data_IF_148736849546
#
_entry.id   IF_148736849546
#
_cell.length_a   1.000
_cell.length_b   1.000
_cell.length_c   1.000
_cell.angle_alpha   90.00
_cell.angle_beta   90.00
_cell.angle_gamma   90.00
#
_symmetry.space_group_name_H-M   'P 1'
#
loop_
_entity.id
_entity.type
_entity.pdbx_description
1 polymer ?
#
# COMPACT_ATOMS: atom_id res chain seq x y z
N UNK A 1 29.69 -4.98 46.29
CA UNK A 1 29.14 -5.84 44.87
C UNK A 1 29.01 -4.74 43.51
N UNK A 2 29.33 -3.51 43.06
CA UNK A 2 30.01 -4.61 42.26
C UNK A 2 29.08 -5.53 41.22
N UNK A 3 28.67 -4.91 40.09
CA UNK A 3 28.99 -4.64 38.89
C UNK A 3 28.30 -4.48 37.56
N UNK A 4 28.20 -4.05 36.61
CA UNK A 4 28.63 -2.36 35.89
C UNK A 4 28.93 -2.38 34.43
N UNK A 5 28.55 -1.10 33.74
CA UNK A 5 29.09 -0.80 32.39
C UNK A 5 27.39 -0.99 31.63
N UNK A 6 27.25 -0.28 30.45
CA UNK A 6 27.32 0.79 29.79
C UNK A 6 26.66 1.95 29.16
N UNK A 7 26.84 2.97 29.08
CA UNK A 7 26.08 4.22 28.52
C UNK A 7 27.12 4.05 27.36
N UNK A 8 26.42 4.67 26.23
CA UNK A 8 27.00 4.74 24.80
C UNK A 8 26.59 6.21 24.65
N UNK A 9 28.40 7.08 24.44
CA UNK A 9 27.78 8.92 24.34
C UNK A 9 27.25 9.27 23.26
N UNK A 10 26.41 10.34 23.05
CA UNK A 10 26.44 11.43 22.17
C UNK A 10 27.41 11.68 22.24
N UNK A 11 27.88 12.76 20.76
CA UNK A 11 29.31 13.45 20.55
C UNK A 11 28.62 14.26 19.58
N UNK A 12 28.00 15.47 19.52
CA UNK A 12 28.06 16.41 19.05
C UNK A 12 29.54 16.87 18.37
N UNK A 13 29.65 17.92 17.41
CA UNK A 13 30.52 18.59 16.65
C UNK A 13 31.81 19.51 17.42
N UNK A 14 32.80 19.75 16.78
CA UNK A 14 34.00 20.66 16.35
C UNK A 14 34.46 20.89 16.21
N UNK A 15 34.99 20.92 15.25
CA UNK A 15 35.25 22.40 14.58
C UNK A 15 36.78 23.30 15.54
N UNK A 16 37.98 22.03 14.50
CA UNK A 16 39.44 22.84 15.08
C UNK A 16 39.65 23.38 14.12
N UNK A 17 39.99 24.44 14.69
CA UNK A 17 40.86 25.82 14.02
C UNK A 17 42.00 26.21 15.05
N UNK A 18 43.17 25.88 14.24
CA UNK A 18 44.61 26.31 14.76
C UNK A 18 45.72 26.86 14.10
N UNK A 19 45.43 27.98 14.09
CA UNK A 19 46.67 28.42 13.33
C UNK A 19 48.04 28.33 13.47
N UNK A 20 49.15 28.80 12.38
CA UNK A 20 50.17 28.65 12.68
C UNK A 20 51.36 29.71 13.03
N UNK A 21 52.21 29.67 14.06
CA UNK A 21 53.46 30.28 14.18
C UNK A 21 54.66 29.57 14.49
N UNK A 22 55.19 30.07 13.58
CA UNK A 22 57.05 30.13 14.59
C UNK A 22 57.97 29.97 13.22
N UNK A 23 58.89 31.32 13.28
CA UNK A 23 60.56 31.37 13.08
C UNK A 23 60.68 31.17 11.84
N UNK A 24 60.90 32.07 11.03
CA UNK A 24 62.24 32.61 10.94
C UNK A 24 63.59 31.65 10.48
N UNK A 25 63.92 31.59 9.71
CA UNK A 25 65.80 31.87 9.14
C UNK A 25 65.65 32.30 7.48
N UNK A 26 66.30 33.69 7.78
CA UNK A 26 66.39 34.14 6.54
C UNK A 26 67.77 33.63 5.66
N UNK A 27 67.38 33.55 4.43
CA UNK A 27 68.93 33.11 3.12
C UNK A 27 68.56 34.09 2.16
N UNK A 28 68.95 35.37 2.09
CA UNK A 28 68.99 36.02 0.86
C UNK A 28 69.80 35.50 -0.50
N UNK A 29 68.71 35.25 -1.53
CA UNK A 29 69.46 35.10 -2.90
C UNK A 29 68.85 35.76 -3.86
N UNK A 30 69.45 36.54 -4.88
CA UNK A 30 68.95 37.19 -5.86
C UNK A 30 68.28 36.25 -7.02
N UNK A 31 66.72 36.13 -7.17
CA UNK A 31 66.59 34.98 -8.16
C UNK A 31 66.30 36.40 -9.44
N UNK A 32 67.03 35.52 -10.42
CA UNK A 32 66.94 36.49 -11.61
C UNK A 32 65.41 36.03 -12.14
N UNK A 33 65.01 37.36 -12.90
CA UNK A 33 62.69 36.65 -12.84
C UNK A 33 62.87 36.18 -14.34
N UNK A 34 61.94 35.29 -14.48
CA UNK A 34 61.58 34.50 -15.31
C UNK A 34 60.11 34.63 -14.76
N UNK A 35 59.18 35.46 -15.56
CA UNK A 35 57.65 35.46 -15.34
C UNK A 35 57.28 34.59 -16.21
N UNK A 36 57.43 33.57 -15.61
CA UNK A 36 56.30 32.22 -16.52
C UNK A 36 55.21 33.02 -16.25
N UNK A 37 54.54 32.98 -17.36
CA UNK A 37 52.79 33.42 -17.22
C UNK A 37 52.19 32.05 -16.97
N UNK A 38 51.40 31.85 -15.47
CA UNK A 38 50.59 31.02 -15.23
C UNK A 38 49.46 30.56 -16.42
N UNK A 39 49.57 29.35 -17.12
CA UNK A 39 48.18 29.32 -17.59
C UNK A 39 47.04 29.40 -16.63
N UNK A 40 45.99 29.81 -17.28
CA UNK A 40 45.04 30.10 -16.45
C UNK A 40 44.09 28.64 -16.10
N UNK A 41 43.94 28.60 -14.68
CA UNK A 41 43.52 27.86 -13.88
C UNK A 41 42.00 27.13 -14.48
N UNK A 42 41.43 26.79 -15.69
CA UNK A 42 40.03 26.42 -16.00
C UNK A 42 39.63 25.77 -14.87
N UNK A 43 39.15 25.82 -13.48
CA UNK A 43 38.38 25.04 -12.56
C UNK A 43 37.33 24.67 -13.12
N UNK A 44 37.26 23.12 -13.93
CA UNK A 44 35.89 22.35 -13.81
C UNK A 44 35.43 22.23 -13.09
N UNK A 45 34.20 22.95 -12.39
CA UNK A 45 33.35 22.44 -11.08
C UNK A 45 32.94 21.08 -11.56
N UNK A 46 32.66 19.98 -10.91
CA UNK A 46 31.49 18.58 -11.04
C UNK A 46 30.53 18.96 -10.52
N UNK A 47 29.76 18.74 -11.64
CA UNK A 47 28.60 19.31 -11.62
C UNK A 47 27.74 18.00 -10.35
N UNK A 48 27.56 18.17 -8.85
CA UNK A 48 27.50 17.47 -8.49
C UNK A 48 25.75 17.18 -7.96
N UNK A 49 25.51 16.13 -8.71
CA UNK A 49 23.79 15.78 -8.16
C UNK A 49 23.03 15.86 -7.07
N UNK A 50 22.35 17.09 -6.88
CA UNK A 50 21.87 17.42 -5.16
C UNK A 50 20.49 16.28 -5.25
N UNK A 51 20.77 14.70 -5.41
CA UNK A 51 19.63 14.15 -4.90
C UNK A 51 18.50 14.86 -3.98
N UNK A 52 17.38 15.32 -4.52
CA UNK A 52 16.17 15.73 -3.57
C UNK A 52 15.30 14.76 -2.88
N UNK A 53 15.42 14.01 -2.10
CA UNK A 53 14.87 13.10 -1.48
C UNK A 53 14.10 13.91 -0.85
N UNK A 54 12.36 13.68 -1.25
CA UNK A 54 10.94 14.16 -1.07
C UNK A 54 11.10 13.80 0.60
N UNK A 55 10.37 14.63 1.81
CA UNK A 55 9.67 14.17 2.89
C UNK A 55 8.88 12.72 3.14
N UNK A 56 9.18 11.85 3.34
CA UNK A 56 8.52 10.68 3.59
C UNK A 56 6.77 10.79 4.21
N UNK A 57 6.04 10.39 3.22
CA UNK A 57 4.81 10.37 3.70
C UNK A 57 4.44 10.33 4.79
N UNK A 58 3.54 11.23 5.53
CA UNK A 58 3.10 10.55 6.92
C UNK A 58 1.96 10.29 7.27
N UNK A 59 1.52 9.23 7.47
CA UNK A 59 0.74 8.64 7.70
C UNK A 59 -0.41 8.28 9.11
N UNK A 60 -0.75 9.65 9.68
CA UNK A 60 -1.88 9.81 10.64
C UNK A 60 -3.01 9.76 10.58
N UNK A 61 -3.85 9.99 9.81
CA UNK A 61 -5.25 10.47 9.96
C UNK A 61 -5.90 8.82 9.43
N UNK A 62 -5.46 8.04 9.95
CA UNK A 62 -6.25 6.70 9.75
C UNK A 62 -6.95 5.85 10.66
N UNK A 63 -8.27 5.93 9.96
CA UNK A 63 -9.39 5.24 11.46
C UNK A 63 -9.01 4.09 11.32
N UNK A 64 -9.03 3.32 12.18
CA UNK A 64 -8.48 1.90 12.98
C UNK A 64 -9.60 1.28 13.32
N UNK A 65 -9.80 0.30 12.99
CA UNK A 65 -11.25 -0.81 13.03
C UNK A 65 -11.73 -0.45 14.88
N UNK A 66 -12.58 -1.22 15.41
CA UNK A 66 -12.39 -1.63 17.05
C UNK A 66 -12.03 -2.89 17.49
N UNK A 67 -10.90 -2.66 18.25
CA UNK A 67 -9.55 -3.54 18.89
C UNK A 67 -10.20 -5.56 18.67
N UNK A 68 -11.59 -5.77 19.03
CA UNK A 68 -12.04 -7.13 18.49
C UNK A 68 -12.07 -7.08 17.04
N UNK A 69 -12.03 -6.33 16.42
CA UNK A 69 -11.82 -7.12 15.08
C UNK A 69 -10.08 -6.96 14.79
N UNK A 70 -9.50 -6.28 15.02
CA UNK A 70 -8.12 -5.29 14.82
C UNK A 70 -7.12 -6.68 15.93
N UNK A 71 -6.95 -7.07 17.19
CA UNK A 71 -6.57 -7.21 18.13
C UNK A 71 -5.07 -7.62 17.41
N UNK A 72 -5.47 -8.63 16.37
CA UNK A 72 -4.06 -9.44 16.22
C UNK A 72 -3.50 -9.07 14.58
N UNK A 73 -3.88 -7.89 14.33
CA UNK A 73 -3.59 -6.80 13.26
C UNK A 73 -3.93 -8.39 11.01
N UNK A 74 -4.45 -8.93 11.81
CA UNK A 74 -4.55 -10.52 10.60
C UNK A 74 -5.83 -10.57 10.15
N UNK A 75 -6.19 -10.88 9.03
CA UNK A 75 -7.18 -11.27 8.42
C UNK A 75 -7.19 -12.41 9.37
N UNK A 76 -9.09 -12.34 10.06
CA UNK A 76 -9.84 -13.82 10.57
C UNK A 76 -9.84 -15.06 9.86
N UNK A 77 -10.00 -16.04 10.38
CA UNK A 77 -10.55 -17.29 9.56
C UNK A 77 -12.14 -16.85 9.37
N UNK A 78 -12.43 -16.88 7.97
CA UNK A 78 -14.21 -17.44 7.59
C UNK A 78 -14.40 -18.57 7.54
N UNK A 79 -15.69 -18.47 8.58
CA UNK A 79 -16.82 -19.95 8.85
C UNK A 79 -17.05 -19.99 7.78
N UNK A 80 -17.74 -21.09 7.12
CA UNK A 80 -18.94 -21.70 6.71
C UNK A 80 -20.31 -21.82 7.56
N UNK A 81 -21.41 -20.91 6.92
CA UNK A 81 -22.52 -20.83 7.70
C UNK A 81 -23.80 -21.61 7.13
N UNK A 82 -24.98 -21.77 7.47
CA UNK A 82 -25.14 -22.12 8.68
C UNK A 82 -24.55 -23.23 8.91
N UNK A 83 -23.84 -23.55 10.53
CA UNK A 83 -23.81 -24.96 10.50
C UNK A 83 -24.59 -26.01 10.90
N UNK A 84 -24.81 -27.00 9.55
CA UNK A 84 -25.78 -28.06 9.79
C UNK A 84 -25.37 -28.83 11.25
N UNK A 85 -26.56 -29.34 11.35
CA UNK A 85 -26.70 -30.10 12.75
C UNK A 85 -26.11 -31.33 12.21
N UNK A 86 -25.34 -31.93 13.23
CA UNK A 86 -24.35 -32.94 13.11
C UNK A 86 -24.67 -34.24 12.14
N UNK A 87 -25.77 -34.50 12.22
CA UNK A 87 -26.66 -36.02 11.58
C UNK A 87 -27.31 -35.38 10.59
N UNK A 88 -27.40 -34.34 9.84
CA UNK A 88 -27.67 -34.10 8.36
C UNK A 88 -26.99 -33.26 7.73
N UNK A 89 -26.79 -34.24 6.50
CA UNK A 89 -25.71 -33.47 5.54
C UNK A 89 -26.79 -32.20 4.54
N UNK A 90 -26.04 -31.09 4.53
CA UNK A 90 -26.12 -30.16 3.91
C UNK A 90 -26.70 -30.58 2.60
N UNK A 91 -28.05 -29.73 2.48
CA UNK A 91 -28.66 -29.78 1.02
C UNK A 91 -27.61 -29.30 -0.23
N UNK A 92 -27.89 -30.01 -1.48
CA UNK A 92 -27.15 -30.05 -2.61
C UNK A 92 -27.99 -28.54 -3.13
N UNK A 93 -26.91 -27.69 -2.88
CA UNK A 93 -27.43 -26.36 -3.70
C UNK A 93 -27.11 -25.30 -5.20
N UNK A 94 -27.78 -25.59 -6.32
CA UNK A 94 -27.13 -24.78 -7.29
C UNK A 94 -25.85 -24.03 -7.14
N UNK A 95 -25.34 -23.54 -8.26
CA UNK A 95 -23.67 -22.71 -7.85
C UNK A 95 -24.37 -21.69 -7.74
N UNK A 96 -25.65 -20.90 -7.90
CA UNK A 96 -25.92 -19.60 -7.74
C UNK A 96 -25.38 -18.08 -8.69
N UNK A 97 -25.16 -19.03 -9.96
CA UNK A 97 -24.40 -17.84 -11.16
C UNK A 97 -25.15 -16.31 -11.05
N UNK A 98 -26.60 -16.32 -10.65
CA UNK A 98 -27.05 -15.35 -10.79
C UNK A 98 -26.45 -14.16 -9.89
N UNK A 99 -26.38 -14.50 -8.43
CA UNK A 99 -25.83 -13.85 -7.90
C UNK A 99 -24.74 -12.62 -7.93
N UNK A 100 -23.82 -13.30 -8.75
CA UNK A 100 -23.18 -12.23 -9.65
C UNK A 100 -23.34 -11.23 -10.35
N UNK A 101 -24.70 -11.13 -11.08
CA UNK A 101 -24.53 -10.51 -12.18
C UNK A 101 -25.11 -9.43 -11.23
N UNK A 102 -24.84 -8.10 -12.69
CA UNK A 102 -24.86 -6.87 -12.38
C UNK A 102 -23.83 -5.91 -11.31
N UNK A 103 -23.99 -4.84 -10.85
CA UNK A 103 -22.85 -4.10 -10.24
C UNK A 103 -23.90 -4.78 -8.79
N UNK A 104 -23.02 -3.89 -7.30
CA UNK A 104 -23.24 -3.86 -6.33
C UNK A 104 -23.32 -2.87 -6.07
N UNK A 105 -24.39 -2.57 -5.09
CA UNK A 105 -25.07 -1.24 -4.29
C UNK A 105 -24.47 -0.85 -3.31
N UNK A 106 -24.12 -2.04 -1.85
CA UNK A 106 -23.94 -2.01 -1.00
C UNK A 106 -22.45 -2.11 -0.34
N UNK A 107 -21.85 -2.66 -0.40
CA UNK A 107 -20.01 -2.42 -0.37
C UNK A 107 -19.52 -2.02 -1.62
N UNK A 108 -20.08 -1.07 -2.37
CA UNK A 108 -19.13 -0.29 -3.26
C UNK A 108 -17.77 0.45 -2.66
N UNK A 109 -18.18 1.27 -1.04
CA UNK A 109 -17.20 1.96 -0.66
C UNK A 109 -16.30 1.42 0.21
N UNK A 110 -14.79 1.95 0.57
CA UNK A 110 -14.26 1.64 1.55
C UNK A 110 -14.64 2.60 3.19
N UNK A 111 -14.65 1.89 3.68
CA UNK A 111 -14.75 2.11 5.45
C UNK A 111 -14.03 2.98 5.99
N UNK A 112 -12.38 2.10 5.66
CA UNK A 112 -10.81 2.71 6.22
C UNK A 112 -10.57 3.87 5.33
N UNK A 113 -11.03 3.92 4.41
CA UNK A 113 -10.25 4.97 3.21
C UNK A 113 -9.08 4.88 2.59
N UNK A 114 -8.25 3.90 2.72
CA UNK A 114 -7.22 3.76 2.40
C UNK A 114 -6.68 2.76 1.51
N UNK A 115 -7.06 1.68 1.18
CA UNK A 115 -6.26 0.34 0.21
C UNK A 115 -7.48 -0.64 0.26
N UNK A 116 -7.69 -1.33 -0.74
CA UNK A 116 -8.48 -2.66 -1.11
C UNK A 116 -8.46 -3.38 -1.99
N UNK A 117 -9.00 -4.39 -2.39
CA UNK A 117 -9.34 -5.18 -3.49
C UNK A 117 -10.76 -5.44 -4.24
N UNK A 118 -11.08 -4.38 -5.08
CA UNK A 118 -12.60 -4.51 -5.90
C UNK A 118 -12.62 -5.17 -6.87
N UNK A 119 -13.76 -6.05 -6.98
CA UNK A 119 -13.85 -6.86 -8.25
C UNK A 119 -14.39 -5.98 -9.07
N UNK A 120 -13.98 -5.78 -10.37
CA UNK A 120 -13.80 -5.15 -11.83
C UNK A 120 -14.97 -6.33 -12.46
N UNK A 121 -14.77 -7.76 -12.21
CA UNK A 121 -15.38 -8.37 -13.20
C UNK A 121 -15.89 -9.92 -12.16
N UNK A 122 -16.52 -10.45 -12.05
CA UNK A 122 -17.18 -11.56 -11.38
C UNK A 122 -17.33 -13.00 -12.88
N UNK A 123 -16.34 -13.86 -12.46
CA UNK A 123 -16.06 -14.89 -13.83
C UNK A 123 -16.44 -16.34 -12.71
N UNK A 124 -15.43 -16.49 -12.11
CA UNK A 124 -15.98 -17.69 -11.63
C UNK A 124 -16.14 -17.36 -9.98
N UNK A 125 -17.61 -18.05 -9.27
CA UNK A 125 -17.78 -17.49 -7.83
C UNK A 125 -17.18 -18.23 -6.61
N UNK A 126 -16.87 -17.08 -5.83
CA UNK A 126 -16.13 -18.01 -4.89
C UNK A 126 -16.19 -18.86 -3.58
N UNK A 127 -15.40 -19.79 -3.55
CA UNK A 127 -16.09 -20.86 -2.30
C UNK A 127 -14.90 -20.58 -1.32
N UNK A 128 -15.09 -21.22 -0.36
CA UNK A 128 -14.37 -21.20 1.69
C UNK A 128 -12.80 -21.45 1.47
N UNK A 129 -12.25 -22.19 0.14
CA UNK A 129 -11.01 -22.67 -0.05
C UNK A 129 -10.17 -21.36 -0.56
N UNK A 130 -10.82 -20.95 -1.34
CA UNK A 130 -10.18 -19.45 -2.12
C UNK A 130 -10.03 -18.23 -0.68
N UNK A 131 -11.10 -18.30 0.14
CA UNK A 131 -11.11 -17.20 1.18
C UNK A 131 -9.57 -17.83 2.28
N UNK A 132 -9.38 -18.79 2.51
CA UNK A 132 -8.24 -19.42 3.43
C UNK A 132 -7.05 -19.26 2.57
N UNK A 133 -7.01 -19.44 0.89
CA UNK A 133 -5.82 -19.38 0.21
C UNK A 133 -5.45 -17.93 0.11
N UNK A 134 -6.26 -16.72 0.43
CA UNK A 134 -5.87 -15.24 0.32
C UNK A 134 -5.74 -14.98 1.98
N UNK A 135 -6.45 -15.47 2.74
CA UNK A 135 -6.24 -15.18 4.08
C UNK A 135 -4.56 -15.89 4.18
N UNK A 136 -4.38 -16.69 4.30
CA UNK A 136 -2.94 -17.35 4.02
C UNK A 136 -1.65 -16.37 3.39
N UNK A 137 -2.27 -15.89 2.49
CA UNK A 137 -1.52 -14.75 1.60
C UNK A 137 -1.23 -13.86 2.34
N UNK A 138 -2.20 -13.22 2.56
CA UNK A 138 -1.84 -12.00 3.21
C UNK A 138 -1.06 -11.71 4.91
N UNK A 139 -1.94 -13.02 5.66
CA UNK A 139 -1.14 -12.97 7.15
C UNK A 139 0.72 -13.57 7.07
N UNK A 140 0.66 -13.91 6.06
CA UNK A 140 2.46 -13.83 5.59
C UNK A 140 2.76 -12.71 5.54
N UNK A 141 2.22 -11.79 4.70
CA UNK A 141 2.73 -10.51 4.16
C UNK A 141 2.86 -9.10 4.74
N UNK A 142 1.63 -9.19 5.46
CA UNK A 142 1.47 -7.89 6.44
C UNK A 142 1.63 -8.15 8.07
N UNK A 143 2.33 -6.88 8.57
CA UNK A 143 2.90 -6.76 9.26
C UNK A 143 1.82 -6.24 10.33
N UNK A 144 1.50 -6.67 11.43
CA UNK A 144 0.53 -6.78 12.05
C UNK A 144 0.39 -5.60 13.08
N UNK A 145 2.02 -5.12 13.70
CA UNK A 145 1.91 -4.30 14.51
C UNK A 145 1.52 -2.30 13.76
N UNK A 146 1.83 -2.59 12.31
CA UNK A 146 1.89 -1.31 11.42
C UNK A 146 0.46 -1.59 10.99
N UNK A 147 -0.05 -2.36 9.99
CA UNK A 147 -1.01 -2.84 9.31
C UNK A 147 -2.18 -3.62 10.13
N UNK A 148 -3.61 -3.31 9.06
CA UNK A 148 -4.42 -4.74 9.50
C UNK A 148 -4.99 -4.58 8.27
N UNK A 149 -5.75 -5.72 8.31
CA UNK A 149 -6.74 -6.62 7.16
C UNK A 149 -8.08 -6.68 7.75
N UNK A 150 -9.07 -6.36 6.89
CA UNK A 150 -10.31 -6.71 7.41
C UNK A 150 -11.39 -7.22 6.03
N UNK A 151 -12.19 -8.06 6.29
CA UNK A 151 -12.85 -8.62 5.93
C UNK A 151 -14.33 -7.76 4.98
N UNK A 152 -14.48 -7.58 3.72
CA UNK A 152 -15.58 -6.76 3.31
C UNK A 152 -16.52 -8.04 3.09
N UNK A 153 -16.79 -9.31 3.34
CA UNK A 153 -17.25 -10.25 2.88
C UNK A 153 -18.08 -10.85 4.71
N UNK A 154 -19.44 -11.07 4.07
CA UNK A 154 -19.92 -12.12 5.17
C UNK A 154 -19.89 -13.26 4.72
N UNK A 155 -19.51 -14.32 5.67
CA UNK A 155 -19.27 -16.13 6.27
C UNK A 155 -20.26 -16.17 5.21
N UNK A 156 -20.02 -17.35 3.82
CA UNK A 156 -20.80 -17.59 3.41
C UNK A 156 -21.65 -18.35 4.11
N UNK A 157 -22.91 -18.48 3.64
CA UNK A 157 -24.18 -18.57 4.29
C UNK A 157 -24.34 -19.66 2.99
N UNK A 158 -24.08 -19.76 1.76
CA UNK A 158 -24.89 -20.99 0.74
C UNK A 158 -23.17 -21.63 0.31
N UNK A 159 -22.86 -22.47 -0.67
CA UNK A 159 -21.73 -23.03 -0.83
C UNK A 159 -21.24 -22.36 -1.77
N UNK A 160 -21.14 -20.83 -2.22
CA UNK A 160 -20.58 -19.77 -3.00
C UNK A 160 -21.01 -18.60 -2.76
N UNK A 161 -20.12 -17.67 -2.68
CA UNK A 161 -20.69 -16.27 -2.19
C UNK A 161 -20.70 -15.38 -3.24
N UNK A 162 -21.92 -14.28 -3.09
CA UNK A 162 -21.96 -12.96 -3.96
C UNK A 162 -20.48 -11.98 -4.14
N UNK A 163 -20.37 -11.61 -5.34
CA UNK A 163 -19.08 -10.64 -5.75
C UNK A 163 -19.11 -10.42 -6.62
N UNK A 164 -20.40 -9.65 -7.10
CA UNK A 164 -20.81 -8.58 -7.93
C UNK A 164 -19.66 -7.78 -8.65
N UNK A 165 -19.45 -6.64 -9.82
CA UNK A 165 -18.57 -5.83 -10.05
C UNK A 165 -18.77 -4.88 -9.38
N UNK A 166 -17.94 -4.21 -8.90
CA UNK A 166 -17.83 -3.04 -8.18
C UNK A 166 -17.23 -3.53 -6.60
N UNK A 167 -17.61 -4.47 -6.30
CA UNK A 167 -17.96 -4.95 -5.02
C UNK A 167 -16.18 -5.33 -4.22
N UNK A 168 -15.91 -4.75 -2.94
CA UNK A 168 -14.44 -5.07 -2.44
C UNK A 168 -14.73 -5.71 -1.57
N UNK A 169 -13.54 -6.50 -1.33
CA UNK A 169 -13.90 -7.99 -1.14
C UNK A 169 -12.72 -8.06 0.53
N UNK A 170 -11.60 -6.94 0.45
CA UNK A 170 -10.66 -7.30 1.55
C UNK A 170 -9.96 -5.60 1.49
N UNK A 171 -10.52 -4.59 2.73
CA UNK A 171 -9.36 -3.55 3.07
C UNK A 171 -8.44 -3.99 3.92
N UNK A 172 -7.49 -2.97 3.57
CA UNK A 172 -5.95 -3.00 4.36
C UNK A 172 -5.89 -1.71 4.80
N UNK A 173 -5.43 -1.23 5.76
CA UNK A 173 -5.06 -0.10 6.50
C UNK A 173 -4.14 -0.31 7.29
N UNK A 174 -3.93 0.89 7.77
CA UNK A 174 -2.80 1.32 9.34
C UNK A 174 -1.41 2.24 8.62
N UNK A 175 -0.57 2.34 8.69
CA UNK A 175 0.30 3.52 9.05
C UNK A 175 1.53 3.41 7.19
N UNK A 176 0.73 2.43 6.58
CA UNK A 176 1.05 1.93 5.20
C UNK A 176 1.32 2.84 3.81
N UNK A 177 2.17 2.72 3.04
CA UNK A 177 2.13 3.40 1.86
C UNK A 177 1.87 2.22 0.63
N UNK A 178 0.90 2.92 -0.49
CA UNK A 178 0.38 2.40 -1.23
C UNK A 178 1.57 0.85 -1.76
N UNK A 179 2.46 1.80 -2.27
CA UNK A 179 3.45 0.90 -2.87
C UNK A 179 4.02 -0.36 -1.83
N UNK A 180 3.85 -0.10 -0.95
CA UNK A 180 4.30 -1.52 0.03
C UNK A 180 3.07 -2.32 -0.06
N UNK A 181 1.67 -2.26 0.17
CA UNK A 181 0.59 -2.84 -0.24
C UNK A 181 0.60 -3.33 -1.01
N UNK A 182 0.38 -2.45 -2.54
CA UNK A 182 -0.29 -2.85 -4.06
C UNK A 182 0.48 -3.87 -4.14
N UNK A 183 2.11 -4.35 -3.85
CA UNK A 183 2.76 -6.09 -4.29
C UNK A 183 1.89 -6.87 -3.60
N UNK A 184 1.58 -6.98 -2.57
CA UNK A 184 0.47 -8.25 -1.67
C UNK A 184 -0.96 -8.29 -2.41
N UNK A 185 -1.57 -6.86 -2.83
CA UNK A 185 -3.00 -6.99 -2.72
C UNK A 185 -2.95 -7.86 -4.63
N UNK A 186 -1.76 -7.34 -5.40
CA UNK A 186 -2.12 -7.95 -6.59
C UNK A 186 -1.76 -9.42 -6.71
N UNK A 187 -0.76 -9.78 -5.80
CA UNK A 187 -0.30 -10.94 -5.56
C UNK A 187 -1.83 -11.95 -5.22
N UNK A 188 -2.68 -10.85 -4.25
CA UNK A 188 -4.24 -11.70 -4.45
C UNK A 188 -4.79 -11.96 -5.15
N UNK A 189 -4.84 -10.53 -6.14
CA UNK A 189 -5.84 -10.46 -7.27
C UNK A 189 -5.70 -11.34 -8.39
N UNK A 190 -4.30 -11.82 -8.66
CA UNK A 190 -3.74 -12.61 -9.39
C UNK A 190 -4.37 -14.49 -9.07
N UNK A 191 -4.69 -14.45 -7.41
CA UNK A 191 -5.43 -15.48 -7.11
C UNK A 191 -6.68 -16.04 -7.34
N UNK A 192 -7.46 -14.69 -7.44
CA UNK A 192 -8.86 -14.89 -6.93
C UNK A 192 -9.44 -15.49 -8.65
N UNK A 193 -11.03 -16.22 -8.24
CA UNK A 193 -11.32 -16.87 -9.68
C UNK A 193 -12.44 -15.49 -10.04
N UNK A 194 -12.01 -14.16 -9.74
CA UNK A 194 -12.71 -13.16 -10.08
C UNK A 194 -11.52 -12.16 -10.88
N UNK A 195 -12.10 -11.34 -11.53
CA UNK A 195 -11.10 -10.30 -12.48
C UNK A 195 -11.24 -9.31 -10.87
N UNK A 196 -10.12 -8.35 -10.28
CA UNK A 196 -9.76 -8.13 -9.36
C UNK A 196 -8.58 -6.97 -9.99
N UNK A 197 -9.09 -5.41 -9.04
CA UNK A 197 -7.88 -4.67 -9.32
C UNK A 197 -7.17 -4.23 -7.50
N UNK A 198 -5.96 -4.08 -7.25
CA UNK A 198 -6.22 -3.08 -5.77
C UNK A 198 -6.05 -1.72 -6.48
N UNK A 199 -6.77 -1.60 -5.15
CA UNK A 199 -7.27 -0.07 -5.67
C UNK A 199 -7.23 1.05 -4.32
N UNK A 200 -6.80 2.59 -4.37
CA UNK A 200 -6.74 3.27 -3.24
C UNK A 200 -7.85 4.13 -3.22
N UNK A 201 -8.30 4.46 -2.00
CA UNK A 201 -9.75 5.53 -2.03
C UNK A 201 -9.30 6.63 -3.25
N UNK A 202 -8.73 6.93 -3.68
CA UNK A 202 -8.44 8.49 -4.38
C UNK A 202 -8.76 7.92 -5.95
N UNK A 203 -8.14 6.52 -6.22
CA UNK A 203 -8.51 6.18 -7.83
C UNK A 203 -9.75 5.38 -7.39
N UNK A 204 -10.81 4.78 -6.61
CA UNK A 204 -11.96 4.29 -6.68
C UNK A 204 -13.06 5.94 -6.67
N UNK A 205 -12.52 6.46 -5.96
CA UNK A 205 -12.86 7.59 -6.06
C UNK A 205 -13.27 8.96 -7.86
N UNK A 206 -12.03 8.80 -8.17
CA UNK A 206 -11.86 9.56 -9.50
C UNK A 206 -12.67 8.38 -10.89
N UNK A 207 -12.82 6.93 -10.59
CA UNK A 207 -13.15 5.85 -11.18
C UNK A 207 -14.76 6.08 -11.16
N UNK A 208 -15.40 6.49 -10.05
CA UNK A 208 -16.84 6.82 -9.77
C UNK A 208 -17.34 8.18 -10.68
N UNK A 209 -16.25 9.05 -10.22
CA UNK A 209 -16.66 10.44 -11.31
C UNK A 209 -16.79 10.01 -12.50
N UNK A 210 -15.29 9.41 -13.01
CA UNK A 210 -15.37 9.21 -14.54
C UNK A 210 -17.03 8.57 -14.94
N UNK A 211 -17.39 7.44 -13.89
CA UNK A 211 -18.71 6.66 -14.48
C UNK A 211 -19.75 7.69 -13.96
N UNK A 212 -19.67 8.82 -13.51
CA UNK A 212 -20.97 10.05 -13.78
C UNK A 212 -20.94 10.23 -14.41
N UNK A 213 -19.68 11.05 -14.49
CA UNK A 213 -19.23 12.05 -16.48
C UNK A 213 -19.93 10.96 -17.57
N UNK A 214 -19.43 9.59 -17.72
CA UNK A 214 -20.03 9.08 -18.42
C UNK A 214 -21.47 8.84 -18.47
N UNK A 215 -22.06 8.51 -17.60
CA UNK A 215 -23.73 8.35 -17.00
C UNK A 215 -24.22 9.54 -18.13
N UNK A 216 -23.41 11.00 -17.16
CA UNK A 216 -23.95 12.42 -17.86
C UNK A 216 -23.87 12.64 -19.30
N UNK A 217 -22.99 11.81 -19.91
CA UNK A 217 -22.44 12.13 -21.59
C UNK A 217 -23.72 11.04 -21.87
N UNK A 218 -24.09 9.92 -21.45
CA UNK A 218 -24.66 9.34 -21.92
C UNK A 218 -26.35 9.24 -22.04
N UNK A 219 -26.57 10.27 -21.30
CA UNK A 219 -28.17 10.81 -21.09
C UNK A 219 -28.34 11.95 -21.85
N UNK A 220 -27.44 12.16 -22.70
CA UNK A 220 -26.95 13.02 -23.65
C UNK A 220 -28.16 12.46 -25.02
N UNK A 221 -29.27 12.72 -25.30
CA UNK A 221 -29.88 12.29 -26.63
C UNK A 221 -28.92 12.35 -27.92
N UNK A 222 -28.47 10.98 -28.46
CA UNK A 222 -27.82 10.58 -29.60
C UNK A 222 -28.84 9.48 -30.45
N UNK A 223 -28.62 10.02 -31.47
CA UNK A 223 -29.70 9.15 -32.37
C UNK A 223 -29.49 7.75 -32.29
N UNK A 224 -28.01 7.12 -31.99
CA UNK A 224 -27.62 5.75 -31.85
C UNK A 224 -28.10 5.13 -30.80
N UNK A 225 -28.93 6.00 -29.80
CA UNK A 225 -29.00 5.38 -28.69
C UNK A 225 -30.41 4.44 -28.79
N UNK A 226 -30.04 3.06 -29.08
CA UNK A 226 -31.75 2.43 -29.68
C UNK A 226 -31.99 1.98 -27.74
N UNK A 227 -33.13 2.10 -27.76
CA UNK A 227 -34.19 1.52 -26.48
C UNK A 227 -34.19 0.36 -25.95
#
# INVERSE_FOLDING_TARGET
MAASCLARCVSSGSSISIVPSIFSSGCTAPRIGLRMLQPALVQVTPMAFLQNFGTPPTYKDVEFPPEDLTRDGRLKTVMKVPYPPANMKPLKMPRGRELMRGPEEIHNSFIHKQFGIVVSAARRPTEIRDFEMIRQTINRKIDPDRMFAVWRVDPPWYSVTKKSAGRVIIEVGGNCSFQEVQRVMEDVALKLPVIAKATTYQDMEAEKEEALRQESLISIPSPWNMS
#
